data_IF_382623349905
#
_entry.id   IF_382623349905
#
_cell.length_a   1.000
_cell.length_b   1.000
_cell.length_c   1.000
_cell.angle_alpha   90.00
_cell.angle_beta   90.00
_cell.angle_gamma   90.00
#
_symmetry.space_group_name_H-M   'P 1'
#
loop_
_entity.id
_entity.type
_entity.pdbx_description
1 polymer ?
#
# COMPACT_ATOMS: atom_id res chain seq x y z
N UNK A 1 36.05 -26.83 -44.85
CA UNK A 1 36.34 -25.86 -44.07
C UNK A 1 34.97 -25.61 -43.29
N UNK A 2 35.11 -26.58 -41.97
CA UNK A 2 33.50 -26.55 -40.79
C UNK A 2 33.48 -25.69 -39.79
N UNK A 3 33.01 -24.85 -39.89
CA UNK A 3 33.03 -23.66 -38.35
C UNK A 3 32.75 -24.49 -37.17
N UNK A 4 33.58 -24.29 -36.32
CA UNK A 4 33.56 -24.59 -34.66
C UNK A 4 32.02 -24.17 -34.68
N UNK A 5 30.88 -24.62 -34.35
CA UNK A 5 29.77 -23.89 -33.28
C UNK A 5 30.65 -23.80 -31.73
N UNK A 6 30.50 -22.84 -31.88
CA UNK A 6 31.11 -22.33 -30.12
C UNK A 6 29.43 -22.26 -29.24
N UNK A 7 29.35 -23.12 -28.43
CA UNK A 7 28.35 -22.79 -27.55
C UNK A 7 28.90 -22.39 -26.53
N UNK A 8 29.02 -21.15 -26.53
CA UNK A 8 29.39 -20.39 -24.97
C UNK A 8 27.60 -20.53 -24.46
N UNK A 9 27.78 -21.75 -22.98
CA UNK A 9 27.05 -21.50 -22.33
C UNK A 9 27.39 -20.50 -21.28
N UNK A 10 26.30 -18.96 -21.12
CA UNK A 10 26.71 -17.37 -20.62
C UNK A 10 26.96 -18.58 -19.33
N UNK A 11 27.84 -18.29 -18.62
CA UNK A 11 28.03 -18.58 -16.89
C UNK A 11 27.03 -17.48 -16.20
N UNK A 12 26.13 -18.06 -15.85
CA UNK A 12 24.58 -17.47 -15.23
C UNK A 12 25.55 -16.70 -13.65
N UNK A 13 25.55 -15.53 -13.56
CA UNK A 13 26.00 -14.99 -12.76
C UNK A 13 25.87 -14.85 -11.28
N UNK A 14 26.85 -14.43 -10.38
CA UNK A 14 26.75 -15.33 -8.97
C UNK A 14 25.06 -14.48 -8.43
N UNK A 15 24.98 -13.30 -8.53
CA UNK A 15 23.44 -13.28 -8.33
C UNK A 15 22.33 -13.54 -9.18
N UNK A 16 21.99 -14.04 -10.28
CA UNK A 16 20.93 -14.89 -10.44
C UNK A 16 21.20 -16.48 -9.74
N UNK A 17 22.56 -17.44 -9.70
CA UNK A 17 22.49 -18.43 -9.06
C UNK A 17 22.01 -17.96 -7.54
N UNK A 18 22.36 -17.66 -6.69
CA UNK A 18 21.41 -16.62 -5.51
C UNK A 18 20.13 -17.06 -6.24
N UNK A 19 19.59 -16.08 -7.05
CA UNK A 19 18.03 -15.71 -6.77
C UNK A 19 17.14 -17.34 -7.09
N UNK A 20 17.70 -17.50 -8.20
CA UNK A 20 17.17 -19.14 -8.47
C UNK A 20 16.62 -20.03 -7.02
N UNK A 21 18.56 -19.69 -6.62
CA UNK A 21 18.22 -20.21 -5.01
C UNK A 21 16.81 -20.06 -4.08
N UNK A 22 17.09 -19.21 -3.80
CA UNK A 22 16.29 -18.25 -3.16
C UNK A 22 14.79 -18.33 -3.31
N UNK A 23 14.14 -18.55 -4.83
CA UNK A 23 13.15 -18.95 -5.52
C UNK A 23 12.41 -20.10 -5.74
N UNK A 24 13.62 -20.62 -5.66
CA UNK A 24 13.67 -22.31 -5.09
C UNK A 24 12.84 -22.60 -3.77
N UNK A 25 13.41 -22.00 -2.82
CA UNK A 25 13.08 -21.91 -1.49
C UNK A 25 11.87 -21.32 -0.94
N UNK A 26 11.54 -20.78 -1.41
CA UNK A 26 10.41 -19.85 -1.38
C UNK A 26 9.06 -20.27 -1.72
N UNK A 27 9.22 -21.49 -3.36
CA UNK A 27 8.05 -22.25 -4.00
C UNK A 27 8.04 -23.04 -2.56
N UNK A 28 9.00 -23.79 -2.01
CA UNK A 28 9.56 -25.15 -1.66
C UNK A 28 8.57 -24.86 0.17
N UNK A 29 9.60 -23.48 0.48
CA UNK A 29 8.71 -23.09 1.87
C UNK A 29 8.04 -22.18 2.00
N UNK A 30 6.85 -22.05 1.39
CA UNK A 30 5.85 -20.41 1.72
C UNK A 30 6.42 -19.43 3.14
N UNK A 31 6.62 -18.28 2.96
CA UNK A 31 7.35 -17.79 4.18
C UNK A 31 5.60 -17.61 5.25
N UNK A 32 4.83 -17.62 4.37
CA UNK A 32 3.38 -17.31 5.12
C UNK A 32 2.40 -17.19 3.77
N UNK A 33 0.84 -17.50 4.52
CA UNK A 33 -0.49 -17.56 3.32
C UNK A 33 -0.42 -15.91 3.10
N UNK A 34 0.65 -15.03 4.12
CA UNK A 34 0.29 -13.22 3.34
C UNK A 34 1.46 -12.73 2.42
N UNK A 35 2.25 -13.72 2.09
CA UNK A 35 3.46 -13.06 1.38
C UNK A 35 3.67 -14.17 0.39
N UNK A 36 3.80 -13.54 -1.09
CA UNK A 36 3.97 -13.85 -2.36
C UNK A 36 5.09 -13.62 -3.49
N UNK A 37 5.98 -14.06 -3.73
CA UNK A 37 6.77 -13.19 -4.32
C UNK A 37 7.56 -14.46 -5.50
N UNK A 38 8.37 -13.58 -6.88
CA UNK A 38 8.66 -14.48 -7.87
C UNK A 38 9.53 -13.28 -9.20
N UNK A 39 10.10 -14.20 -9.76
CA UNK A 39 10.54 -13.09 -10.75
C UNK A 39 9.09 -13.11 -11.63
N UNK A 40 9.60 -11.77 -12.02
CA UNK A 40 8.75 -11.75 -13.21
C UNK A 40 8.46 -12.21 -14.83
N UNK A 41 9.53 -12.49 -15.38
CA UNK A 41 9.84 -13.83 -15.85
C UNK A 41 11.00 -14.58 -15.83
N UNK A 42 11.03 -15.81 -16.11
CA UNK A 42 11.97 -16.81 -16.11
C UNK A 42 13.49 -16.05 -16.71
N UNK A 43 12.92 -15.52 -17.86
CA UNK A 43 14.36 -14.68 -18.91
C UNK A 43 15.00 -13.44 -18.23
N UNK A 44 14.60 -12.76 -17.10
CA UNK A 44 15.13 -11.82 -16.04
C UNK A 44 14.87 -12.31 -14.68
N UNK A 45 15.71 -12.88 -13.89
CA UNK A 45 15.62 -12.84 -12.54
C UNK A 45 16.11 -11.63 -12.35
N UNK A 46 16.26 -10.57 -12.31
CA UNK A 46 16.82 -9.55 -11.43
C UNK A 46 15.97 -8.99 -11.46
N UNK A 47 14.12 -8.76 -11.46
CA UNK A 47 13.47 -8.19 -11.73
C UNK A 47 12.11 -9.15 -10.82
N UNK A 48 11.49 -8.94 -10.07
CA UNK A 48 10.74 -10.16 -9.05
C UNK A 48 9.36 -8.76 -8.91
N UNK A 49 8.16 -9.67 -8.71
CA UNK A 49 6.74 -8.99 -8.25
C UNK A 49 7.06 -9.84 -6.90
N UNK A 50 6.14 -9.13 -5.79
CA UNK A 50 5.84 -9.53 -4.79
C UNK A 50 4.53 -9.25 -4.38
N UNK A 51 3.64 -10.00 -4.21
CA UNK A 51 2.02 -9.76 -3.17
C UNK A 51 2.35 -9.72 -1.95
N UNK A 52 1.92 -9.18 -1.54
CA UNK A 52 1.68 -8.80 0.05
C UNK A 52 0.46 -8.31 0.60
N UNK A 53 -0.19 -9.12 1.58
CA UNK A 53 -1.58 -9.27 2.45
C UNK A 53 -1.26 -8.09 3.57
N UNK A 54 -2.18 -7.09 3.58
CA UNK A 54 -2.24 -6.01 4.72
C UNK A 54 -1.93 -7.02 6.18
N UNK A 55 -1.80 -6.85 6.99
CA UNK A 55 -1.73 -7.35 8.62
C UNK A 55 -2.95 -7.24 9.22
N UNK A 56 -3.03 -8.24 10.00
CA UNK A 56 -4.88 -8.05 11.32
C UNK A 56 -4.45 -7.29 12.01
N UNK A 57 -5.53 -5.89 12.00
CA UNK A 57 -5.32 -5.43 13.31
C UNK A 57 -5.05 -3.79 12.92
N UNK A 58 -4.40 -4.19 11.45
CA UNK A 58 -3.76 -2.82 10.96
C UNK A 58 -4.96 -1.96 9.99
N UNK A 59 -4.55 -0.51 9.80
CA UNK A 59 -5.53 0.21 8.95
C UNK A 59 -5.05 -0.26 7.40
N UNK A 60 -4.27 -1.14 7.03
CA UNK A 60 -3.82 -2.03 5.57
C UNK A 60 -4.88 -3.55 5.93
N UNK A 61 -5.75 -4.18 6.71
CA UNK A 61 -6.00 -5.46 7.08
C UNK A 61 -7.04 -5.39 5.78
N UNK A 62 -6.71 -7.03 5.29
CA UNK A 62 -7.53 -7.16 4.04
C UNK A 62 -7.05 -6.80 2.48
N UNK A 63 -6.42 -5.98 2.60
CA UNK A 63 -5.56 -4.85 1.48
C UNK A 63 -4.62 -6.38 1.07
N UNK A 64 -4.36 -6.34 -0.51
CA UNK A 64 -3.28 -6.75 -1.23
C UNK A 64 -2.27 -5.66 -1.66
N UNK A 65 -1.09 -5.96 -1.78
CA UNK A 65 -0.16 -4.85 -2.18
C UNK A 65 0.94 -4.99 -3.24
N UNK A 66 0.62 -4.92 -4.41
CA UNK A 66 1.69 -5.37 -5.17
C UNK A 66 2.95 -4.76 -4.96
N UNK A 67 3.98 -5.32 -5.29
CA UNK A 67 5.39 -4.34 -5.04
C UNK A 67 6.44 -4.68 -6.34
N UNK A 68 6.96 -3.69 -6.82
CA UNK A 68 8.71 -4.47 -7.70
C UNK A 68 9.67 -4.38 -6.85
N UNK A 69 10.27 -5.73 -7.07
CA UNK A 69 11.71 -6.18 -6.30
C UNK A 69 12.96 -6.02 -7.23
N UNK A 70 13.52 -4.90 -7.57
CA UNK A 70 14.86 -4.55 -8.56
C UNK A 70 15.84 -4.95 -7.78
N UNK A 71 16.68 -6.11 -8.57
CA UNK A 71 17.88 -6.46 -7.78
C UNK A 71 19.10 -6.00 -8.42
N UNK A 72 20.14 -5.79 -8.16
CA UNK A 72 21.65 -5.29 -8.49
C UNK A 72 22.48 -6.33 -8.89
N UNK A 73 22.96 -6.16 -10.06
CA UNK A 73 23.94 -7.10 -10.79
C UNK A 73 24.96 -7.94 -10.19
N UNK A 74 25.25 -7.16 -8.44
CA UNK A 74 26.34 -7.88 -7.84
C UNK A 74 25.45 -8.25 -6.72
N UNK A 75 24.24 -8.46 -6.56
CA UNK A 75 23.45 -9.42 -5.39
C UNK A 75 23.88 -10.53 -4.93
N UNK A 76 24.32 -10.61 -3.98
CA UNK A 76 23.65 -10.13 -2.78
C UNK A 76 24.59 -9.39 -2.19
N UNK A 77 26.13 -8.82 -2.30
CA UNK A 77 26.09 -7.78 -2.00
C UNK A 77 25.80 -6.58 -1.34
N UNK A 78 25.51 -5.98 -2.32
CA UNK A 78 23.85 -4.80 -2.32
C UNK A 78 22.62 -5.54 -2.35
N UNK A 79 22.06 -4.33 -1.46
CA UNK A 79 20.35 -5.06 -1.44
C UNK A 79 19.84 -4.78 -3.08
N UNK A 80 18.60 -5.20 -2.84
CA UNK A 80 17.52 -4.65 -3.99
C UNK A 80 17.21 -3.91 -3.46
N UNK A 81 16.34 -2.75 -4.52
CA UNK A 81 15.10 -2.07 -4.17
C UNK A 81 13.84 -2.64 -3.92
N UNK A 82 12.78 -1.87 -3.43
CA UNK A 82 11.61 -2.49 -3.32
C UNK A 82 10.21 -1.25 -3.41
N UNK A 83 9.52 -1.60 -4.24
CA UNK A 83 8.30 -0.21 -4.67
C UNK A 83 7.35 -0.65 -4.89
N UNK A 84 6.69 -0.37 -3.62
CA UNK A 84 5.09 -0.82 -3.94
C UNK A 84 4.15 0.13 -5.41
N UNK A 85 3.43 -0.45 -6.19
CA UNK A 85 3.15 0.02 -7.37
C UNK A 85 1.57 -0.40 -7.49
N UNK A 86 0.28 0.50 -6.82
CA UNK A 86 1.06 2.12 -6.99
C UNK A 86 1.74 2.15 -5.32
N UNK A 87 1.70 3.51 -5.32
CA UNK A 87 2.32 3.52 -3.81
C UNK A 87 1.63 3.82 -2.17
N UNK A 88 1.55 3.03 -1.47
CA UNK A 88 0.88 3.67 -0.27
C UNK A 88 0.94 4.32 0.70
N UNK A 89 -0.10 4.86 1.74
CA UNK A 89 0.48 5.75 2.43
C UNK A 89 0.88 5.42 3.39
N UNK A 90 1.62 5.46 3.96
CA UNK A 90 2.88 5.03 5.10
C UNK A 90 4.08 5.93 5.50
N UNK A 91 4.55 5.62 7.08
CA UNK A 91 5.24 6.81 6.98
C UNK A 91 6.93 6.49 6.94
N UNK A 92 6.81 5.00 6.29
CA UNK A 92 8.13 4.17 5.60
C UNK A 92 8.16 4.12 3.95
N UNK A 93 6.93 4.77 3.61
CA UNK A 93 7.37 4.49 2.33
C UNK A 93 7.16 5.95 1.63
N UNK A 94 7.82 6.41 0.49
CA UNK A 94 8.06 7.08 -0.35
C UNK A 94 6.88 7.68 -0.68
N UNK A 95 6.58 8.72 -1.41
CA UNK A 95 5.08 9.41 -2.58
C UNK A 95 5.45 8.66 -3.49
N UNK A 96 7.02 8.16 -3.87
CA UNK A 96 6.84 6.95 -5.40
C UNK A 96 6.50 5.73 -5.28
N UNK A 97 6.30 5.57 -3.94
CA UNK A 97 6.01 4.07 -3.61
C UNK A 97 7.65 3.22 -2.98
N UNK A 98 8.30 3.53 -3.09
CA UNK A 98 9.85 3.01 -2.87
C UNK A 98 10.02 3.20 -0.92
N UNK A 99 10.45 1.50 -0.68
CA UNK A 99 10.31 1.68 0.81
C UNK A 99 11.58 1.68 1.53
N UNK A 100 11.62 2.71 2.33
CA UNK A 100 13.02 2.93 2.83
C UNK A 100 12.76 2.39 4.70
N UNK A 101 13.21 1.24 4.76
CA UNK A 101 13.82 0.65 6.02
C UNK A 101 15.42 -0.32 5.98
N UNK A 102 15.84 -0.03 7.21
CA UNK A 102 17.27 -0.58 7.33
C UNK A 102 17.72 -1.26 6.82
N UNK A 103 16.79 -2.74 6.92
CA UNK A 103 17.79 -3.88 5.92
C UNK A 103 17.92 -3.41 4.48
N UNK A 104 17.38 -2.49 3.91
CA UNK A 104 17.48 -1.98 2.74
C UNK A 104 18.43 -1.12 2.67
N UNK A 105 19.10 -0.60 3.51
CA UNK A 105 20.00 0.04 3.38
C UNK A 105 21.36 -0.32 3.36
N UNK A 106 22.71 0.11 2.47
CA UNK A 106 24.01 0.01 2.56
C UNK A 106 24.74 -0.55 3.37
N UNK A 107 25.32 -1.76 3.04
CA UNK A 107 26.18 -2.34 3.92
C UNK A 107 27.19 -1.60 4.60
N UNK A 108 27.59 -1.94 5.93
CA UNK A 108 28.49 -0.47 6.77
C UNK A 108 28.00 -0.09 7.90
N UNK A 109 29.09 0.90 8.13
CA UNK A 109 28.58 1.92 9.42
C UNK A 109 27.68 3.04 8.53
N UNK A 110 26.68 3.34 9.34
CA UNK A 110 25.67 4.40 8.84
C UNK A 110 26.75 5.71 9.17
N UNK A 111 26.47 6.33 8.34
CA UNK A 111 27.26 7.80 8.22
C UNK A 111 26.61 8.68 9.34
N UNK A 112 25.06 9.00 10.06
CA UNK A 112 24.49 9.65 10.56
C UNK A 112 24.45 8.72 12.25
N UNK A 113 24.96 7.49 12.10
CA UNK A 113 24.91 6.65 13.38
C UNK A 113 23.76 6.56 14.00
N UNK A 114 22.70 6.43 13.30
CA UNK A 114 21.10 5.89 13.93
C UNK A 114 20.99 5.06 13.79
N UNK A 115 21.93 3.77 12.58
CA UNK A 115 21.76 2.69 12.52
C UNK A 115 22.71 1.73 12.75
N UNK A 116 22.64 0.70 13.49
CA UNK A 116 24.06 -0.66 13.53
C UNK A 116 23.68 -1.33 12.40
N UNK A 117 25.22 -1.62 12.12
CA UNK A 117 25.66 -2.33 11.31
C UNK A 117 24.85 -3.27 10.89
N UNK A 118 24.48 -4.06 11.96
CA UNK A 118 23.71 -5.57 12.31
C UNK A 118 22.12 -5.10 12.16
N UNK A 119 21.68 -3.93 11.87
CA UNK A 119 20.24 -3.74 11.60
C UNK A 119 20.13 -3.53 10.14
N UNK A 120 20.99 -3.27 9.14
CA UNK A 120 21.55 -2.79 7.41
C UNK A 120 21.57 -3.92 7.04
N UNK A 121 21.97 -3.80 5.10
CA UNK A 121 21.69 -5.11 4.69
C UNK A 121 23.37 -6.25 4.88
N UNK A 122 23.35 -6.83 4.83
CA UNK A 122 24.35 -8.05 4.39
C UNK A 122 23.53 -9.06 4.07
N UNK A 123 25.09 -9.84 3.31
CA UNK A 123 24.69 -10.54 1.96
C UNK A 123 23.97 -12.33 2.84
N UNK A 124 24.20 -12.32 3.69
CA UNK A 124 23.08 -13.52 4.64
C UNK A 124 21.40 -13.19 4.31
N UNK A 125 21.03 -11.79 4.46
CA UNK A 125 20.13 -11.61 4.46
C UNK A 125 19.32 -11.68 3.09
N UNK A 126 17.88 -12.01 2.78
CA UNK A 126 17.56 -12.03 1.04
C UNK A 126 15.74 -11.56 1.04
N UNK A 127 15.37 -11.80 0.18
CA UNK A 127 14.08 -11.73 -0.09
C UNK A 127 12.74 -11.89 1.14
N UNK A 128 13.19 -13.11 1.39
CA UNK A 128 12.20 -13.65 2.66
C UNK A 128 12.41 -12.65 4.05
N UNK A 129 13.37 -12.35 3.92
CA UNK A 129 13.75 -12.19 5.42
C UNK A 129 13.24 -10.34 5.56
N UNK A 130 13.56 -9.70 4.02
CA UNK A 130 13.07 -8.14 3.89
C UNK A 130 11.54 -8.30 3.79
N UNK A 131 11.01 -9.26 3.22
CA UNK A 131 9.23 -9.31 3.22
C UNK A 131 8.90 -9.61 4.51
N UNK A 132 9.55 -10.34 5.23
CA UNK A 132 8.84 -10.18 6.82
C UNK A 132 9.53 -8.89 7.77
N UNK A 133 10.38 -8.27 7.44
CA UNK A 133 10.65 -6.74 7.65
C UNK A 133 9.38 -6.06 7.01
N UNK A 134 9.18 -6.03 6.37
CA UNK A 134 8.19 -5.18 5.46
C UNK A 134 6.74 -5.37 6.02
N UNK A 135 6.36 -6.64 6.22
CA UNK A 135 5.11 -6.77 6.98
C UNK A 135 5.13 -6.15 8.46
N UNK A 136 6.35 -6.50 9.11
CA UNK A 136 6.37 -6.04 10.70
C UNK A 136 6.26 -4.13 10.54
N UNK A 137 6.55 -3.48 9.35
CA UNK A 137 6.91 -2.40 9.04
C UNK A 137 5.82 -1.56 8.71
N UNK A 138 4.53 -2.60 8.07
CA UNK A 138 3.25 -2.35 7.98
C UNK A 138 2.37 -2.36 9.18
N UNK A 139 2.68 -2.61 10.47
CA UNK A 139 1.82 -3.52 11.88
C UNK A 139 2.30 -2.44 12.40
N UNK A 140 3.77 -1.58 12.86
CA UNK A 140 4.07 -0.66 13.42
C UNK A 140 5.11 0.33 12.55
N UNK A 141 4.79 1.28 11.68
CA UNK A 141 5.58 1.93 11.32
C UNK A 141 6.65 2.65 12.06
N UNK A 142 7.62 3.16 11.46
CA UNK A 142 8.62 3.69 12.31
C UNK A 142 8.67 5.14 11.86
N UNK A 143 8.52 5.85 12.70
CA UNK A 143 8.36 7.64 12.54
C UNK A 143 9.98 8.21 12.92
N UNK A 144 10.44 7.76 13.94
CA UNK A 144 11.63 8.58 13.89
C UNK A 144 12.77 8.79 12.75
N UNK A 145 12.33 7.49 11.87
CA UNK A 145 13.36 7.40 10.61
C UNK A 145 12.44 7.55 9.18
N UNK A 146 11.24 8.53 9.45
CA UNK A 146 10.17 8.10 8.30
C UNK A 146 10.32 8.73 6.79
N UNK A 147 10.37 8.34 5.61
CA UNK A 147 10.43 8.02 4.77
C UNK A 147 9.55 9.44 3.95
N UNK A 148 8.25 9.76 4.46
CA UNK A 148 7.01 10.49 3.94
C UNK A 148 7.25 11.68 5.46
N UNK A 149 7.48 12.71 5.31
CA UNK A 149 7.67 13.41 6.76
C UNK A 149 5.67 14.01 6.88
N UNK A 150 4.73 14.25 5.80
CA UNK A 150 3.78 14.21 5.76
C UNK A 150 3.02 13.28 6.53
N UNK A 151 3.41 11.93 6.04
CA UNK A 151 2.27 11.11 6.19
C UNK A 151 3.08 10.36 7.84
N UNK A 152 4.07 10.98 8.71
CA UNK A 152 4.67 11.15 9.66
C UNK A 152 3.85 11.76 11.01
N UNK A 153 3.64 13.00 10.16
CA UNK A 153 2.81 14.21 11.07
C UNK A 153 1.77 13.80 11.12
N UNK A 154 1.14 13.35 9.80
CA UNK A 154 -0.24 12.72 10.26
C UNK A 154 -0.69 11.66 10.80
N UNK A 155 0.12 10.46 11.03
CA UNK A 155 0.46 9.44 11.88
C UNK A 155 0.31 9.77 13.48
N UNK A 156 1.21 10.64 13.64
CA UNK A 156 1.74 11.01 14.90
C UNK A 156 0.20 12.02 15.65
N UNK A 157 0.15 13.15 14.77
CA UNK A 157 -0.83 14.13 15.33
C UNK A 157 -2.51 13.48 14.94
N UNK A 158 -2.84 13.16 13.91
CA UNK A 158 -4.10 12.44 13.86
C UNK A 158 -4.32 11.28 13.17
N UNK A 159 -4.40 10.15 14.25
CA UNK A 159 -4.11 8.83 13.97
C UNK A 159 -5.43 8.53 13.86
N UNK A 160 -6.75 8.66 13.69
CA UNK A 160 -7.85 8.34 13.25
C UNK A 160 -7.90 8.91 11.87
N UNK A 161 -7.73 9.91 11.30
CA UNK A 161 -7.68 10.57 10.20
C UNK A 161 -6.30 9.55 9.13
N UNK A 162 -5.23 9.51 9.51
CA UNK A 162 -4.60 8.53 8.93
C UNK A 162 -5.36 7.06 8.80
N UNK A 163 -5.76 6.67 9.48
CA UNK A 163 -6.38 5.27 9.36
C UNK A 163 -7.49 5.05 8.48
N UNK A 164 -8.38 6.34 8.64
CA UNK A 164 -9.38 6.66 7.41
C UNK A 164 -9.07 6.70 6.26
N UNK A 165 -7.94 7.66 5.48
CA UNK A 165 -7.33 7.52 4.53
C UNK A 165 -6.69 6.35 4.03
N UNK A 166 -6.18 5.18 4.94
CA UNK A 166 -5.46 4.29 4.23
C UNK A 166 -6.50 3.33 4.07
N UNK A 167 -7.10 3.03 5.08
CA UNK A 167 -8.81 2.11 4.42
C UNK A 167 -9.35 2.86 3.54
N UNK A 168 -9.59 4.10 3.52
CA UNK A 168 -10.24 4.22 1.84
C UNK A 168 -9.44 3.84 0.47
N UNK A 169 -7.65 4.15 0.91
CA UNK A 169 -7.01 3.86 -0.13
C UNK A 169 -7.01 1.94 -0.12
N UNK A 170 -7.11 1.06 0.35
CA UNK A 170 -7.43 -0.24 0.52
C UNK A 170 -8.37 -0.12 -0.39
N UNK A 171 -9.30 0.17 -0.05
CA UNK A 171 -10.74 -0.18 -0.86
C UNK A 171 -10.69 0.31 -2.24
N UNK A 172 -10.02 1.40 -2.47
CA UNK A 172 -9.52 2.01 -3.99
C UNK A 172 -9.19 0.57 -4.67
N UNK A 173 -7.94 0.32 -3.52
CA UNK A 173 -7.15 -0.62 -4.59
C UNK A 173 -7.83 -2.22 -4.86
N UNK A 174 -8.85 -2.77 -4.12
CA UNK A 174 -9.81 -3.62 -4.62
C UNK A 174 -10.70 -3.45 -4.86
N UNK A 175 -10.61 -2.25 -5.45
CA UNK A 175 -11.98 -1.73 -6.34
C UNK A 175 -13.24 -1.58 -5.79
N UNK A 176 -13.20 -1.75 -4.41
CA UNK A 176 -14.57 -1.70 -3.90
C UNK A 176 -15.12 -0.22 -3.30
N UNK A 177 -16.03 0.52 -4.85
CA UNK A 177 -16.33 1.94 -4.79
C UNK A 177 -17.18 2.23 -3.41
N UNK A 178 -16.89 3.31 -2.82
CA UNK A 178 -18.23 3.70 -1.28
C UNK A 178 -19.51 3.96 -2.74
N UNK A 179 -20.33 3.06 -2.22
CA UNK A 179 -21.45 3.97 -2.71
C UNK A 179 -21.61 5.18 -1.32
N UNK A 180 -21.77 6.41 -2.03
CA UNK A 180 -21.92 7.72 -1.12
C UNK A 180 -23.71 7.25 -0.97
N UNK A 181 -23.82 7.17 0.48
CA UNK A 181 -24.46 6.78 1.17
C UNK A 181 -25.51 8.33 0.81
N UNK A 182 -27.10 7.37 0.16
CA UNK A 182 -28.08 8.12 0.02
C UNK A 182 -28.82 8.80 1.12
N UNK A 183 -28.20 10.01 1.62
CA UNK A 183 -29.01 10.50 2.60
C UNK A 183 -29.66 11.65 2.32
N UNK A 184 -30.28 11.89 1.10
CA UNK A 184 -31.41 12.67 0.99
C UNK A 184 -32.55 12.71 0.00
N UNK A 185 -33.27 11.79 0.54
CA UNK A 185 -35.13 11.56 -0.29
C UNK A 185 -35.71 11.61 1.09
N UNK A 186 -35.84 11.90 2.22
CA UNK A 186 -36.76 11.83 2.91
C UNK A 186 -37.36 13.32 4.02
N UNK A 187 -37.53 14.43 2.91
CA UNK A 187 -37.82 15.45 3.48
C UNK A 187 -39.59 15.70 2.44
N UNK A 188 -40.05 15.29 3.23
CA UNK A 188 -41.80 15.94 2.67
C UNK A 188 -42.32 15.63 1.51
N UNK A 189 -42.54 14.56 1.48
CA UNK A 189 -44.21 14.62 0.34
C UNK A 189 -45.43 14.58 1.15
N UNK A 190 -45.62 15.58 2.26
CA UNK A 190 -46.73 16.12 2.29
C UNK A 190 -47.83 16.47 1.28
N UNK A 191 -47.74 16.04 0.10
CA UNK A 191 -49.03 16.46 -0.69
C UNK A 191 -50.23 15.69 -0.65
N UNK A 192 -51.09 16.04 0.25
CA UNK A 192 -52.56 15.64 0.70
C UNK A 192 -53.33 15.75 -0.24
N UNK A 193 -54.01 14.28 -0.89
CA UNK A 193 -54.99 13.92 -2.39
C UNK A 193 -55.94 15.45 -2.41
N UNK A 194 -56.20 15.69 -3.68
CA UNK A 194 -57.80 16.70 -4.28
C UNK A 194 -58.56 15.99 -4.50
N UNK A 195 -59.89 16.32 -3.47
CA UNK A 195 -61.26 16.11 -4.88
C UNK A 195 -61.90 16.96 -4.15
N UNK A 196 -63.39 17.19 -4.78
CA UNK A 196 -63.69 18.85 -5.41
C UNK A 196 -64.81 19.13 -4.89
N UNK A 197 -65.05 20.99 -4.88
CA UNK A 197 -66.40 21.84 -4.49
C UNK A 197 -67.61 21.36 -4.23
N UNK A 198 -68.05 22.71 -3.78
CA UNK A 198 -68.99 23.29 -3.63
C UNK A 198 -69.29 24.44 -2.85
N UNK A 199 -69.64 25.71 -3.45
CA UNK A 199 -70.66 26.51 -3.11
C UNK A 199 -70.60 27.48 -2.00
N UNK A 200 -69.98 28.44 -1.69
CA UNK A 200 -71.37 29.77 -2.12
C UNK A 200 -70.83 31.01 -1.45
N UNK A 201 -71.38 32.22 -1.97
CA UNK A 201 -70.70 33.82 -1.60
C UNK A 201 -71.27 34.64 -0.87
N UNK A 202 -70.80 35.17 -0.05
CA UNK A 202 -71.05 36.71 0.24
C UNK A 202 -69.97 37.17 1.12
N UNK A 203 -69.25 38.26 0.23
CA UNK A 203 -69.91 39.46 0.32
C UNK A 203 -69.41 40.35 2.26
N UNK A 204 -68.00 41.21 1.98
CA UNK A 204 -68.22 42.91 2.39
C UNK A 204 -68.20 42.87 3.81
N UNK A 205 -67.19 44.06 3.91
CA UNK A 205 -67.50 44.93 5.02
C UNK A 205 -66.23 45.14 6.42
N UNK A 206 -65.40 45.99 6.23
CA UNK A 206 -64.99 47.00 7.56
C UNK A 206 -64.86 47.30 8.80
N UNK A 207 -63.97 47.40 8.92
CA UNK A 207 -63.81 48.67 10.55
C UNK A 207 -63.72 48.15 11.53
N UNK A 208 -62.59 48.12 12.69
CA UNK A 208 -62.41 49.36 13.78
C UNK A 208 -62.02 48.81 14.66
N UNK A 209 -60.58 49.25 15.11
CA UNK A 209 -60.34 49.59 16.54
C UNK A 209 -61.16 49.78 17.43
N UNK A 210 -61.13 49.67 18.60
CA UNK A 210 -60.92 50.25 19.90
C UNK A 210 -60.18 49.80 20.82
N UNK A 211 -59.29 50.38 21.53
CA UNK A 211 -58.66 49.81 22.95
C UNK A 211 -59.55 50.22 24.17
N UNK A 212 -60.17 49.31 24.95
CA UNK A 212 -59.95 50.34 26.26
C UNK A 212 -59.28 49.19 27.37
#
# INVERSE_FOLDING_TARGET
MFARNTNTRAQTSTAVRRLMKEYHDLTADPINDMLTAGPVSEDNMLEWEALIQGPEGTPYEGGIFAAKLLFPSDYPLNPFSMVFDPPLLHPNIYPNGAVCISILHAPGDDPLRYESASERWSPVQGVRSVLLSVLSMLAEPNIESGADIECCKLYRDNRPEFERQVRAQVRGLLGIEEEEGAADASADASASAAEPAASTASAASASASTST
#
